data_IF_713396891226
#
_entry.id   IF_713396891226
#
_cell.length_a   1.000
_cell.length_b   1.000
_cell.length_c   1.000
_cell.angle_alpha   90.00
_cell.angle_beta   90.00
_cell.angle_gamma   90.00
#
_symmetry.space_group_name_H-M   'P 1'
#
loop_
_entity.id
_entity.type
_entity.pdbx_description
1 polymer ?
#
# COMPACT_ATOMS: atom_id res chain seq x y z
N UNK A 1 -9.03 -3.95 -16.73
CA UNK A 1 -10.46 -4.01 -15.47
C UNK A 1 -10.72 -2.37 -15.88
N UNK A 2 -12.16 -1.94 -16.19
CA UNK A 2 -12.30 -0.68 -15.83
C UNK A 2 -12.84 -0.05 -14.61
N UNK A 3 -12.74 0.98 -13.87
CA UNK A 3 -13.34 1.05 -13.02
C UNK A 3 -13.37 2.78 -12.94
N UNK A 4 -14.19 3.30 -12.51
CA UNK A 4 -14.64 4.74 -12.38
C UNK A 4 -13.24 5.66 -13.85
N UNK A 5 -13.46 4.73 -15.19
CA UNK A 5 -13.39 5.30 -16.46
C UNK A 5 -11.80 5.22 -16.44
N UNK A 6 -11.43 4.72 -15.70
CA UNK A 6 -9.91 4.08 -15.69
C UNK A 6 -9.38 2.49 -16.14
N UNK A 7 -8.29 2.48 -16.98
CA UNK A 7 -7.83 1.49 -17.05
C UNK A 7 -6.92 0.76 -15.76
N UNK A 8 -7.52 -0.62 -15.55
CA UNK A 8 -6.55 -0.65 -14.04
C UNK A 8 -5.89 -1.81 -14.84
N UNK A 9 -4.78 -1.60 -14.82
CA UNK A 9 -3.49 -2.75 -14.75
C UNK A 9 -2.07 -2.78 -14.36
N UNK A 10 -1.31 -3.39 -14.33
CA UNK A 10 -0.10 -3.65 -14.10
C UNK A 10 0.61 -2.40 -14.81
N UNK A 11 1.60 -1.31 -14.39
CA UNK A 11 2.09 -0.30 -14.64
C UNK A 11 0.80 0.75 -15.27
N UNK A 12 -0.08 0.70 -14.99
CA UNK A 12 -1.39 1.87 -15.36
C UNK A 12 -0.73 2.99 -15.01
N UNK A 13 -1.27 4.41 -15.55
CA UNK A 13 -0.89 5.69 -15.34
C UNK A 13 -1.91 6.42 -14.57
N UNK A 14 -1.98 6.03 -13.29
CA UNK A 14 -3.39 7.05 -12.73
C UNK A 14 -2.73 7.61 -11.80
N UNK A 15 -2.09 9.09 -11.72
CA UNK A 15 -2.37 9.54 -10.98
C UNK A 15 -3.20 10.87 -11.01
N UNK A 16 -3.49 10.75 -9.49
CA UNK A 16 -4.67 11.69 -8.97
C UNK A 16 -5.80 10.68 -9.31
N UNK A 17 -5.85 10.18 -10.07
CA UNK A 17 -7.52 9.21 -9.97
C UNK A 17 -8.10 9.08 -9.03
N UNK A 18 -9.28 8.88 -9.18
CA UNK A 18 -10.57 9.09 -8.09
C UNK A 18 -11.37 7.57 -7.99
N UNK A 19 -10.59 6.84 -7.08
CA UNK A 19 -10.43 5.65 -6.86
C UNK A 19 -11.19 5.33 -5.88
N UNK A 20 -12.37 6.28 -5.14
CA UNK A 20 -12.98 6.06 -3.93
C UNK A 20 -13.67 5.11 -4.02
N UNK A 21 -13.78 4.31 -2.94
CA UNK A 21 -14.80 3.38 -2.21
C UNK A 21 -14.64 1.93 -3.82
N UNK A 22 -13.85 2.14 -4.41
CA UNK A 22 -13.72 1.08 -5.27
C UNK A 22 -13.60 -0.51 -5.14
N UNK A 23 -14.00 -1.13 -5.81
CA UNK A 23 -13.34 -2.80 -5.42
C UNK A 23 -12.36 -3.29 -6.66
N UNK A 24 -11.11 -2.85 -5.71
CA UNK A 24 -9.99 -3.66 -6.20
C UNK A 24 -9.54 -4.54 -5.64
N UNK A 25 -10.29 -5.13 -5.08
CA UNK A 25 -9.73 -6.44 -4.46
C UNK A 25 -9.19 -7.77 -6.04
N UNK A 26 -7.98 -8.23 -5.31
CA UNK A 26 -7.35 -8.85 -6.52
C UNK A 26 -7.06 -8.15 -7.58
N UNK A 27 -6.73 -6.90 -7.87
CA UNK A 27 -6.26 -6.50 -9.06
C UNK A 27 -5.01 -6.16 -8.87
N UNK A 28 -4.27 -6.52 -10.49
CA UNK A 28 -3.45 -6.68 -10.48
C UNK A 28 -2.64 -4.84 -10.98
N UNK A 29 -2.20 -3.85 -10.13
CA UNK A 29 -1.80 -2.87 -10.15
C UNK A 29 0.09 -2.78 -10.29
N UNK A 30 0.93 -3.90 -10.38
CA UNK A 30 2.22 -3.94 -9.94
C UNK A 30 2.72 -2.52 -10.89
N UNK A 31 3.62 -1.96 -10.11
CA UNK A 31 4.47 -0.92 -11.19
C UNK A 31 3.50 0.07 -10.99
N UNK A 32 1.93 0.30 -11.14
CA UNK A 32 1.17 1.21 -11.18
C UNK A 32 1.51 3.26 -10.63
N UNK A 33 1.25 3.90 -11.67
CA UNK A 33 1.65 4.65 -10.50
C UNK A 33 0.27 5.33 -10.23
N UNK A 34 -0.09 5.42 -8.74
CA UNK A 34 -1.19 5.90 -7.90
C UNK A 34 -0.74 7.18 -7.44
N UNK A 35 0.07 8.09 -7.95
CA UNK A 35 0.92 9.46 -7.25
C UNK A 35 -0.59 10.47 -6.75
N UNK A 36 -0.68 10.35 -5.74
CA UNK A 36 -2.12 11.85 -5.53
C UNK A 36 -2.94 10.78 -5.65
N UNK A 37 -3.33 9.70 -6.14
CA UNK A 37 -4.63 8.88 -6.30
C UNK A 37 -5.69 8.78 -4.99
N UNK A 38 -7.06 8.90 -5.08
CA UNK A 38 -7.57 9.27 -3.96
C UNK A 38 -8.31 7.37 -4.02
N UNK A 39 -7.51 6.49 -2.82
CA UNK A 39 -8.18 5.41 -2.78
C UNK A 39 -8.64 5.17 -1.41
N UNK A 40 -9.58 6.51 -1.00
CA UNK A 40 -9.93 6.12 0.50
C UNK A 40 -11.12 5.75 0.30
N UNK A 41 -11.33 4.33 1.44
CA UNK A 41 -12.28 2.98 1.31
C UNK A 41 -12.01 2.61 0.24
N UNK A 42 -11.17 2.06 -0.24
CA UNK A 42 -10.85 1.56 -1.62
C UNK A 42 -10.98 -0.08 -1.15
N UNK A 43 -11.13 -0.95 -1.84
CA UNK A 43 -10.89 -2.96 -1.61
C UNK A 43 -9.93 -3.08 -1.98
N UNK A 44 -8.86 -3.29 -1.66
CA UNK A 44 -7.46 -3.66 -2.14
C UNK A 44 -7.10 -5.04 -1.58
N UNK A 45 -8.10 -5.83 -1.22
CA UNK A 45 -7.65 -6.80 -0.27
C UNK A 45 -7.28 -8.02 -1.46
N UNK A 46 -6.00 -8.07 -1.33
CA UNK A 46 -5.00 -8.93 -2.06
C UNK A 46 -4.66 -8.52 -3.53
N UNK A 47 -4.85 -7.12 -3.66
CA UNK A 47 -4.20 -6.67 -4.58
C UNK A 47 -2.61 -6.79 -4.58
N UNK A 48 -2.18 -6.69 -5.85
CA UNK A 48 -0.59 -6.66 -6.07
C UNK A 48 -0.33 -4.95 -6.39
N UNK A 49 0.11 -4.60 -5.62
CA UNK A 49 0.64 -2.85 -5.64
C UNK A 49 2.20 -3.08 -5.61
N UNK A 50 3.35 -4.39 -5.43
CA UNK A 50 4.23 -4.34 -5.75
C UNK A 50 5.19 -3.32 -6.98
N UNK A 51 5.95 -2.30 -6.25
CA UNK A 51 6.81 -1.33 -6.96
C UNK A 51 5.62 -0.60 -7.63
N UNK A 52 4.32 -0.38 -6.61
CA UNK A 52 3.56 0.87 -7.32
C UNK A 52 4.31 2.23 -6.57
N UNK A 53 3.91 3.50 -7.59
CA UNK A 53 3.85 4.62 -6.66
C UNK A 53 2.89 5.21 -6.08
N UNK A 54 2.36 5.12 -4.82
CA UNK A 54 1.38 5.53 -3.95
C UNK A 54 1.59 6.59 -3.11
N UNK A 55 2.73 7.61 -3.88
CA UNK A 55 3.28 8.56 -2.85
C UNK A 55 2.22 9.54 -2.88
N UNK A 56 1.95 10.40 -1.63
CA UNK A 56 0.84 11.10 -1.32
C UNK A 56 -0.59 10.66 -1.28
N UNK A 57 -0.90 9.21 -2.12
CA UNK A 57 -1.96 8.99 -2.27
C UNK A 57 -2.83 8.90 -0.69
N UNK A 58 -4.18 8.92 -0.92
CA UNK A 58 -5.47 9.06 0.29
C UNK A 58 -5.63 7.47 0.29
N UNK A 59 -5.03 6.80 1.54
CA UNK A 59 -5.38 5.44 1.45
C UNK A 59 -6.37 5.33 2.85
N UNK A 60 -6.90 6.60 3.14
CA UNK A 60 -7.87 6.34 4.33
C UNK A 60 -8.81 5.93 4.53
N UNK A 61 -8.91 4.67 5.43
CA UNK A 61 -9.80 3.58 5.76
C UNK A 61 -9.59 2.30 4.83
N UNK A 62 -8.95 2.57 3.69
CA UNK A 62 -8.94 1.43 2.45
C UNK A 62 -8.72 0.01 3.25
N UNK A 63 -9.17 -0.82 2.69
CA UNK A 63 -8.85 -2.57 2.79
C UNK A 63 -7.16 -2.72 2.19
N UNK A 64 -6.28 -2.82 2.74
CA UNK A 64 -5.00 -3.44 2.15
C UNK A 64 -5.07 -5.01 2.37
N UNK A 65 -5.73 -5.77 3.69
CA UNK A 65 -5.55 -7.28 4.00
C UNK A 65 -4.46 -8.10 3.23
N UNK A 66 -3.44 -8.74 3.30
CA UNK A 66 -3.02 -9.31 2.43
C UNK A 66 -2.81 -8.98 1.15
N UNK A 67 -2.06 -7.68 0.86
CA UNK A 67 -2.21 -6.91 -0.47
C UNK A 67 -0.44 -7.13 -0.32
N UNK A 68 -0.21 -6.97 -1.69
CA UNK A 68 1.11 -7.25 -1.98
C UNK A 68 1.73 -5.83 -2.10
N UNK A 69 2.64 -5.40 -1.12
CA UNK A 69 3.30 -4.05 -1.31
C UNK A 69 4.84 -4.33 -1.73
N UNK A 70 5.05 -4.96 -1.76
CA UNK A 70 6.57 -5.00 -1.68
C UNK A 70 7.59 -3.83 -2.78
N UNK A 71 8.36 -3.38 -2.43
CA UNK A 71 8.80 -2.28 -2.74
C UNK A 71 8.13 -1.13 -3.14
N UNK A 72 6.88 -1.01 -2.88
CA UNK A 72 5.78 0.44 -2.88
C UNK A 72 6.38 1.60 -2.33
N UNK A 73 5.94 2.77 -2.92
CA UNK A 73 6.49 4.12 -2.54
C UNK A 73 5.51 4.80 -2.25
N UNK A 74 5.09 4.44 -0.74
CA UNK A 74 3.94 5.19 -0.02
C UNK A 74 4.74 6.60 1.01
N UNK A 75 5.63 6.90 0.60
CA UNK A 75 6.02 8.00 1.02
C UNK A 75 4.86 9.20 1.00
N UNK A 76 4.54 9.87 2.50
CA UNK A 76 3.49 10.98 2.49
C UNK A 76 2.21 10.35 2.04
N UNK A 77 2.05 9.37 2.16
CA UNK A 77 0.36 8.72 1.69
C UNK A 77 -0.29 8.43 3.40
N UNK A 78 -1.32 9.21 3.26
CA UNK A 78 -2.30 9.08 3.70
C UNK A 78 -3.22 7.80 4.07
N UNK A 79 -2.69 7.27 5.53
CA UNK A 79 -2.79 5.20 5.68
C UNK A 79 -3.87 5.61 7.23
N UNK A 80 -4.40 6.54 7.61
CA UNK A 80 -4.83 6.33 8.52
C UNK A 80 -6.54 5.70 8.68
N UNK A 81 -6.24 4.71 9.62
CA UNK A 81 -7.66 3.66 10.09
C UNK A 81 -7.18 2.64 8.79
N UNK A 82 -6.23 2.57 8.09
CA UNK A 82 -6.00 1.20 6.70
C UNK A 82 -5.83 -0.05 6.68
N UNK A 83 -6.54 -0.98 6.90
CA UNK A 83 -6.42 -2.41 7.09
C UNK A 83 -4.93 -2.92 6.38
N UNK A 84 -4.31 -2.99 6.90
CA UNK A 84 -3.23 -3.77 6.45
C UNK A 84 -2.70 -5.13 6.96
N UNK A 85 -3.75 -5.98 7.36
CA UNK A 85 -3.29 -7.06 8.39
C UNK A 85 -2.69 -8.08 7.15
N UNK A 86 -1.19 -9.11 7.60
CA UNK A 86 -0.87 -9.49 6.38
C UNK A 86 -0.65 -9.35 5.70
N UNK A 87 -0.16 -8.07 5.33
CA UNK A 87 -0.12 -7.33 4.12
C UNK A 87 1.74 -7.38 4.10
N UNK A 88 2.07 -7.35 2.58
CA UNK A 88 3.37 -7.80 2.27
C UNK A 88 4.56 -6.53 2.13
N UNK A 89 4.89 -5.87 3.17
CA UNK A 89 5.45 -4.68 2.93
C UNK A 89 6.86 -4.40 2.67
N UNK A 90 7.61 -5.57 2.46
CA UNK A 90 8.91 -5.68 2.77
C UNK A 90 9.93 -4.55 1.51
N UNK A 91 10.86 -4.13 1.77
CA UNK A 91 11.83 -2.68 1.69
C UNK A 91 10.63 -1.41 0.95
N UNK A 92 9.37 -1.30 1.04
CA UNK A 92 8.60 -0.74 0.75
C UNK A 92 9.00 0.72 1.59
N UNK A 93 8.51 2.16 1.09
CA UNK A 93 8.83 3.14 1.54
C UNK A 93 7.86 4.08 2.41
N UNK A 94 7.96 4.35 3.46
CA UNK A 94 6.69 4.71 4.21
C UNK A 94 7.02 6.28 5.15
N UNK A 95 8.11 6.62 4.45
CA UNK A 95 8.08 7.99 5.03
C UNK A 95 7.30 9.34 4.91
N UNK A 96 7.17 9.79 6.29
CA UNK A 96 6.33 10.80 6.06
C UNK A 96 4.78 10.20 6.36
N UNK A 97 4.58 9.20 5.92
CA UNK A 97 3.63 8.30 5.74
C UNK A 97 2.47 8.52 7.16
N UNK A 98 1.06 8.68 7.03
CA UNK A 98 0.31 9.01 8.31
C UNK A 98 -0.48 7.65 8.73
N UNK A 99 0.37 6.40 9.41
CA UNK A 99 -0.21 5.55 9.89
C UNK A 99 -1.29 5.80 10.48
N UNK A 100 -1.72 6.79 11.64
CA UNK A 100 -2.60 6.85 12.53
C UNK A 100 -4.06 6.04 12.64
N UNK A 101 -3.78 4.92 13.74
CA UNK A 101 -4.87 3.91 13.93
C UNK A 101 -5.00 2.33 12.80
N UNK A 102 -3.87 2.51 11.71
CA UNK A 102 -3.56 1.77 11.25
C UNK A 102 -3.27 0.62 11.67
N UNK A 103 -3.84 -0.73 10.67
CA UNK A 103 -3.96 -1.92 11.68
C UNK A 103 -3.08 -3.14 10.73
N UNK A 104 -1.93 -3.20 11.17
CA UNK A 104 -0.30 -4.12 10.23
C UNK A 104 -0.24 -4.75 10.95
N UNK A 105 -1.08 -5.74 11.84
CA UNK A 105 -1.44 -7.00 12.47
C UNK A 105 -0.72 -7.88 11.32
N UNK A 106 0.07 -8.52 11.46
CA UNK A 106 0.52 -10.27 10.43
C UNK A 106 1.38 -9.42 9.49
N UNK A 107 1.75 -7.96 9.17
CA UNK A 107 2.33 -7.28 8.21
C UNK A 107 3.56 -7.43 7.92
N UNK A 108 4.23 -7.97 6.90
CA UNK A 108 5.98 -8.43 6.86
C UNK A 108 6.31 -6.91 6.52
N UNK A 109 7.37 -5.94 7.26
CA UNK A 109 7.84 -5.07 7.63
C UNK A 109 9.23 -5.07 7.23
N UNK A 110 10.09 -5.92 6.95
CA UNK A 110 11.29 -6.50 6.34
C UNK A 110 11.96 -5.36 5.54
N UNK A 111 12.77 -4.65 6.27
CA UNK A 111 13.60 -3.49 5.39
C UNK A 111 12.31 -2.82 4.73
N UNK A 112 11.42 -2.20 5.44
CA UNK A 112 10.47 -1.26 5.16
C UNK A 112 10.85 0.36 5.99
N UNK A 113 11.00 1.22 5.42
CA UNK A 113 11.31 2.82 5.76
C UNK A 113 10.07 3.51 6.72
N UNK A 114 10.24 3.33 8.08
CA UNK A 114 8.98 3.74 8.46
C UNK A 114 8.55 5.27 8.68
N UNK A 115 7.46 5.33 8.85
CA UNK A 115 7.14 6.73 8.74
C UNK A 115 8.55 8.33 9.26
N UNK A 116 9.35 7.87 10.18
CA UNK A 116 10.06 8.47 10.77
C UNK A 116 11.46 8.52 10.05
N UNK A 117 11.85 7.76 9.03
CA UNK A 117 12.70 7.57 7.54
C UNK A 117 13.65 6.34 8.53
N UNK A 118 13.27 5.74 9.77
CA UNK A 118 14.12 4.64 9.50
C UNK A 118 13.80 3.58 9.68
N UNK A 119 14.54 2.58 8.54
CA UNK A 119 14.32 1.35 8.00
C UNK A 119 13.98 0.14 8.90
N UNK A 120 13.02 -0.19 9.15
CA UNK A 120 12.33 -1.50 10.46
C UNK A 120 13.26 -2.46 10.04
N UNK A 121 14.78 -2.59 10.56
CA UNK A 121 15.35 -3.74 10.56
C UNK A 121 14.66 -5.30 11.26
N UNK A 122 13.98 -6.14 10.56
CA UNK A 122 14.23 -7.41 11.15
C UNK A 122 14.52 -8.36 12.04
N UNK A 123 14.58 -7.62 13.75
CA UNK A 123 15.69 -8.08 14.45
C UNK A 123 15.49 -9.50 14.85
N UNK A 124 14.43 -10.42 14.12
CA UNK A 124 14.43 -11.67 14.41
C UNK A 124 15.21 -12.62 13.55
N UNK A 125 16.42 -12.85 14.26
CA UNK A 125 17.32 -13.78 13.49
C UNK A 125 16.77 -14.78 13.34
N UNK A 126 17.26 -16.02 12.44
CA UNK A 126 16.95 -17.00 12.21
C UNK A 126 16.02 -17.67 13.51
N UNK A 127 14.52 -18.48 14.20
CA UNK A 127 14.44 -18.73 14.73
C UNK A 127 15.17 -20.31 14.96
N UNK A 128 15.47 -20.18 16.56
CA UNK A 128 16.60 -21.03 16.97
C UNK A 128 15.51 -22.22 16.49
N UNK A 129 16.32 -23.67 16.58
CA UNK A 129 15.02 -24.75 16.65
C UNK A 129 13.99 -25.02 17.85
#
# INVERSE_FOLDING_TARGET
>A
MQINGYEIGPGAHLPNADLSNADLSNANLAGADLMHANLRKANLTHANLSNANLSNANLAKAKLSKAQLTGANLSKAHMHQANLTNAHLSGANMTGADITGANMTGADLSGTTMPDGKVHKNTHGPAHP
#
